data_IF_268174713501
#
_entry.id   IF_268174713501
#
_cell.length_a   1.000
_cell.length_b   1.000
_cell.length_c   1.000
_cell.angle_alpha   90.00
_cell.angle_beta   90.00
_cell.angle_gamma   90.00
#
_symmetry.space_group_name_H-M   'P 1'
#
loop_
_entity.id
_entity.type
_entity.pdbx_description
1 polymer ?
#
# COMPACT_ATOMS: atom_id res chain seq x y z
N UNK A 1 19.97 -2.17 15.61
CA UNK A 1 21.09 -2.79 14.04
C UNK A 1 19.83 -2.33 13.04
N UNK A 2 20.38 -1.23 12.47
CA UNK A 2 19.46 -0.91 11.20
C UNK A 2 19.40 -2.14 10.11
N UNK A 3 18.43 -2.23 9.25
CA UNK A 3 17.98 -3.37 8.55
C UNK A 3 18.71 -2.50 7.36
N UNK A 4 19.01 -3.17 5.95
CA UNK A 4 19.22 -3.03 5.00
C UNK A 4 18.04 -2.26 4.08
N UNK A 5 18.10 -1.28 3.62
CA UNK A 5 16.77 -0.82 2.98
C UNK A 5 16.65 -1.23 1.61
N UNK A 6 17.85 -1.59 1.03
CA UNK A 6 18.10 -2.07 -0.59
C UNK A 6 18.23 -3.84 -0.46
N UNK A 7 17.30 -4.20 -1.62
CA UNK A 7 17.76 -5.61 -1.75
C UNK A 7 17.53 -5.78 -3.50
N UNK A 8 18.40 -6.41 -4.19
CA UNK A 8 18.54 -5.72 -5.32
C UNK A 8 18.74 -7.43 -6.57
N UNK A 9 18.49 -8.87 -5.75
CA UNK A 9 18.70 -9.86 -5.96
C UNK A 9 17.63 -10.47 -6.38
N UNK A 10 18.16 -11.10 -7.95
CA UNK A 10 16.95 -12.08 -8.83
C UNK A 10 15.57 -12.65 -7.87
N UNK A 11 15.94 -12.88 -7.17
CA UNK A 11 14.46 -13.48 -5.81
C UNK A 11 14.07 -12.57 -5.90
N UNK A 12 14.38 -11.66 -5.23
CA UNK A 12 13.69 -10.31 -4.63
C UNK A 12 12.92 -9.66 -5.81
N UNK A 13 13.67 -9.68 -6.88
CA UNK A 13 12.87 -8.49 -8.19
C UNK A 13 11.89 -10.02 -8.78
N UNK A 14 12.06 -11.03 -9.26
CA UNK A 14 11.16 -12.08 -9.40
C UNK A 14 9.77 -12.12 -8.81
N UNK A 15 10.44 -11.99 -7.31
CA UNK A 15 9.33 -12.62 -6.03
C UNK A 15 8.33 -11.27 -6.10
N UNK A 16 8.99 -9.81 -6.11
CA UNK A 16 8.26 -8.66 -6.22
C UNK A 16 7.29 -8.57 -7.15
N UNK A 17 8.01 -9.17 -8.89
CA UNK A 17 6.71 -9.09 -9.72
C UNK A 17 5.79 -10.01 -9.79
N UNK A 18 5.68 -11.35 -9.49
CA UNK A 18 4.61 -12.37 -8.56
C UNK A 18 4.11 -11.75 -7.60
N UNK A 19 4.28 -11.16 -6.53
CA UNK A 19 3.52 -10.64 -5.40
C UNK A 19 2.74 -9.53 -6.10
N UNK A 20 3.56 -8.42 -7.29
CA UNK A 20 2.43 -7.36 -7.64
C UNK A 20 1.51 -7.55 -8.63
N UNK A 21 1.52 -9.05 -9.06
CA UNK A 21 0.50 -9.59 -9.92
C UNK A 21 -0.72 -9.39 -9.39
N UNK A 22 -0.33 -10.69 -7.83
CA UNK A 22 -1.55 -10.84 -6.96
C UNK A 22 -2.08 -9.47 -6.35
N UNK A 23 -1.08 -8.70 -5.99
CA UNK A 23 -1.56 -7.38 -5.57
C UNK A 23 -2.21 -6.39 -6.68
N UNK A 24 -2.06 -6.61 -7.88
CA UNK A 24 -2.75 -6.07 -8.64
C UNK A 24 -4.60 -6.63 -9.04
N UNK A 25 -4.56 -7.81 -9.00
CA UNK A 25 -5.39 -8.50 -8.88
C UNK A 25 -6.44 -7.84 -8.09
N UNK A 26 -5.76 -8.03 -6.74
CA UNK A 26 -6.66 -7.75 -5.34
C UNK A 26 -7.07 -6.34 -5.62
N UNK A 27 -6.46 -5.29 -6.14
CA UNK A 27 -7.15 -3.92 -6.51
C UNK A 27 -7.74 -3.82 -7.63
N UNK A 28 -7.85 -4.37 -8.51
CA UNK A 28 -9.11 -4.42 -9.69
C UNK A 28 -10.31 -4.84 -9.00
N UNK A 29 -10.20 -5.84 -7.98
CA UNK A 29 -11.14 -6.25 -7.38
C UNK A 29 -11.98 -5.54 -6.23
N UNK A 30 -10.74 -4.97 -5.61
CA UNK A 30 -11.49 -4.51 -4.10
C UNK A 30 -11.77 -2.87 -4.27
N UNK A 31 -11.33 -2.04 -5.21
CA UNK A 31 -12.25 -1.10 -5.38
C UNK A 31 -13.01 -1.08 -6.42
N UNK A 32 -13.46 -2.28 -7.19
CA UNK A 32 -14.62 -2.23 -8.10
C UNK A 32 -15.68 -2.45 -6.79
N UNK A 33 -15.29 -2.95 -5.82
CA UNK A 33 -16.42 -2.96 -4.80
C UNK A 33 -16.63 -2.03 -4.03
N UNK A 34 -15.57 -1.06 -3.88
CA UNK A 34 -15.64 -0.34 -3.20
C UNK A 34 -16.26 0.93 -3.64
N UNK A 35 -16.37 1.06 -5.35
CA UNK A 35 -17.17 1.81 -6.55
C UNK A 35 -18.70 1.85 -6.47
N UNK A 36 -19.15 0.24 -5.83
CA UNK A 36 -20.60 -0.35 -5.65
C UNK A 36 -20.74 -0.17 -4.67
N UNK A 37 -20.02 -0.21 -3.66
CA UNK A 37 -20.72 0.28 -1.87
C UNK A 37 -20.52 1.41 -1.52
N UNK A 38 -19.50 2.53 -1.98
CA UNK A 38 -19.52 3.89 -1.72
C UNK A 38 -18.18 4.06 -2.41
N UNK A 39 -18.12 4.93 -4.09
CA UNK A 39 -16.95 5.48 -4.20
C UNK A 39 -16.07 6.37 -3.56
N UNK A 40 -16.58 7.08 -2.95
CA UNK A 40 -15.43 7.92 -1.84
C UNK A 40 -15.36 7.71 -0.52
N UNK A 41 -15.01 6.31 -0.35
CA UNK A 41 -14.99 5.10 0.84
C UNK A 41 -13.83 4.31 0.31
N UNK A 42 -12.62 4.67 0.13
CA UNK A 42 -11.97 3.61 -0.71
C UNK A 42 -11.07 2.46 0.44
N UNK A 43 -12.14 2.21 1.35
CA UNK A 43 -11.78 1.37 2.41
C UNK A 43 -11.11 -0.12 2.00
N UNK A 44 -11.66 -1.12 1.27
CA UNK A 44 -11.85 -2.53 1.07
C UNK A 44 -10.08 -2.04 -0.04
N UNK A 45 -9.92 -0.71 -1.00
CA UNK A 45 -8.79 -0.77 -1.83
C UNK A 45 -7.46 -0.43 -1.05
N UNK A 46 -8.06 0.40 -0.21
CA UNK A 46 -7.19 1.36 0.65
C UNK A 46 -6.32 0.59 2.04
N UNK A 47 -7.36 -0.33 1.92
CA UNK A 47 -6.77 -1.55 3.36
C UNK A 47 -5.77 -2.55 2.51
N UNK A 48 -6.11 -3.07 1.26
CA UNK A 48 -6.00 -3.86 0.13
C UNK A 48 -3.89 -3.77 0.10
N UNK A 49 -4.13 -2.05 -0.45
CA UNK A 49 -3.16 -1.44 -1.22
C UNK A 49 -2.08 -1.63 0.06
N UNK A 50 -2.00 -1.11 1.20
CA UNK A 50 -1.29 -1.01 2.63
C UNK A 50 -1.14 -2.56 3.10
N UNK A 51 -2.13 -3.23 2.91
CA UNK A 51 -1.47 -4.54 3.50
C UNK A 51 -0.11 -5.07 2.13
N UNK A 52 -0.43 -5.12 1.00
CA UNK A 52 0.44 -5.42 -0.71
C UNK A 52 1.93 -4.52 -0.19
N UNK A 53 1.42 -3.30 0.10
CA UNK A 53 2.31 -2.82 0.13
C UNK A 53 3.46 -2.97 1.51
N UNK A 54 3.38 -2.76 2.43
CA UNK A 54 3.87 -3.44 3.91
C UNK A 54 4.54 -4.83 3.29
N UNK A 55 3.39 -5.94 3.02
CA UNK A 55 4.07 -7.20 2.80
C UNK A 55 5.48 -7.26 1.30
N UNK A 56 4.82 -6.55 0.86
CA UNK A 56 6.10 -6.34 -0.65
C UNK A 56 7.78 -5.98 -0.07
N UNK A 57 7.74 -4.81 0.87
CA UNK A 57 8.37 -4.24 1.59
C UNK A 57 9.20 -5.24 2.45
N UNK A 58 8.58 -5.92 3.38
CA UNK A 58 8.78 -6.26 3.99
C UNK A 58 10.02 -7.46 3.98
N UNK A 59 9.25 -8.55 2.72
CA UNK A 59 9.87 -9.46 1.98
C UNK A 59 11.09 -8.94 1.15
N UNK A 60 11.03 -8.37 0.38
CA UNK A 60 11.63 -7.85 -0.47
C UNK A 60 12.74 -6.60 -0.74
N UNK A 61 12.21 -5.65 0.28
CA UNK A 61 12.28 -4.16 0.37
C UNK A 61 12.28 -3.00 -0.50
N UNK A 62 13.28 -2.09 -0.90
CA UNK A 62 13.53 -1.44 -1.81
C UNK A 62 14.30 -2.09 -3.23
N UNK A 63 13.99 -2.21 -4.77
CA UNK A 63 13.34 -1.19 -4.92
C UNK A 63 11.86 -2.14 -5.59
N UNK A 64 11.71 -2.97 -4.68
CA UNK A 64 10.71 -4.11 -5.09
C UNK A 64 9.53 -3.43 -4.88
N UNK A 65 8.95 -2.96 -4.08
CA UNK A 65 8.09 -1.83 -3.57
C UNK A 65 7.54 -1.04 -4.30
N UNK A 66 8.38 -0.17 -4.80
CA UNK A 66 7.93 1.05 -5.92
C UNK A 66 7.41 0.46 -6.82
N UNK A 67 8.07 -1.22 -7.43
CA UNK A 67 8.24 -1.16 -8.74
C UNK A 67 6.96 -1.88 -9.13
N UNK A 68 6.78 -2.51 -7.67
CA UNK A 68 4.73 -3.34 -7.36
C UNK A 68 3.54 -2.24 -7.44
N UNK A 69 4.24 -1.48 -6.58
CA UNK A 69 3.16 -0.13 -6.78
C UNK A 69 2.85 0.56 -7.79
N UNK A 70 3.69 0.80 -8.76
CA UNK A 70 4.26 1.60 -9.97
C UNK A 70 3.59 0.88 -11.21
N UNK A 71 3.78 -0.59 -11.34
CA UNK A 71 3.13 -1.49 -12.00
C UNK A 71 1.53 -1.28 -12.02
N UNK A 72 0.60 -1.39 -10.57
CA UNK A 72 0.10 -1.22 -10.43
C UNK A 72 -0.86 -0.15 -10.61
N UNK A 73 -0.11 1.07 -10.36
CA UNK A 73 -0.36 2.32 -10.96
C UNK A 73 -0.65 2.69 -12.58
N UNK A 74 0.34 2.04 -13.43
CA UNK A 74 0.47 1.96 -14.90
C UNK A 74 -0.67 1.03 -15.22
N UNK A 75 -1.17 0.18 -14.55
CA UNK A 75 -2.33 -0.60 -15.32
C UNK A 75 -4.14 -0.61 -14.79
N UNK A 76 -4.01 0.55 -13.60
CA UNK A 76 -5.11 1.17 -13.13
C UNK A 76 -5.19 2.80 -14.20
N UNK A 77 -4.26 3.05 -14.64
CA UNK A 77 -4.26 3.97 -15.41
C UNK A 77 -4.31 3.40 -17.06
N UNK A 78 -4.34 2.29 -17.47
CA UNK A 78 -4.25 1.79 -18.47
C UNK A 78 -5.44 1.45 -18.78
N UNK A 79 -6.26 0.65 -17.81
CA UNK A 79 -7.60 0.27 -17.84
C UNK A 79 -8.50 1.22 -17.38
N UNK A 80 -8.09 2.47 -17.63
CA UNK A 80 -9.03 3.34 -17.17
C UNK A 80 -10.08 3.15 -15.76
N UNK A 81 -9.45 2.33 -15.14
CA UNK A 81 -9.99 1.53 -13.58
C UNK A 81 -10.74 2.95 -12.65
N UNK A 82 -9.59 3.56 -12.48
CA UNK A 82 -9.89 4.51 -11.66
C UNK A 82 -9.39 5.96 -12.06
N UNK A 83 -10.17 7.35 -11.81
CA UNK A 83 -9.78 8.25 -12.27
C UNK A 83 -8.60 9.03 -11.62
N UNK A 84 -8.41 8.63 -10.39
CA UNK A 84 -6.94 8.67 -9.35
C UNK A 84 -6.09 8.06 -9.66
N UNK A 85 -5.57 7.35 -10.99
CA UNK A 85 -4.83 6.17 -11.27
C UNK A 85 -3.38 7.30 -11.00
N UNK A 86 -3.71 8.25 -11.88
CA UNK A 86 -2.45 9.23 -11.93
C UNK A 86 -1.83 9.75 -10.25
N UNK A 87 -2.71 9.43 -9.51
CA UNK A 87 -2.15 10.13 -7.79
C UNK A 87 -1.50 8.36 -7.20
N UNK A 88 -1.99 7.48 -8.29
CA UNK A 88 -1.42 6.44 -7.70
C UNK A 88 -0.03 6.38 -7.95
N UNK A 89 0.73 6.88 -8.63
CA UNK A 89 2.30 6.54 -8.92
C UNK A 89 2.42 7.29 -7.63
N UNK A 90 2.00 8.60 -7.12
CA UNK A 90 2.36 9.06 -6.00
C UNK A 90 2.40 8.55 -4.65
N UNK A 91 1.08 8.20 -4.65
CA UNK A 91 0.81 7.40 -3.56
C UNK A 91 1.39 5.76 -3.60
N UNK A 92 1.65 5.43 -4.63
CA UNK A 92 2.79 4.07 -3.85
C UNK A 92 4.12 4.61 -3.82
N UNK A 93 4.55 5.19 -4.55
CA UNK A 93 5.98 5.43 -4.49
C UNK A 93 6.39 5.78 -2.80
N UNK A 94 5.48 6.61 -2.19
CA UNK A 94 5.90 7.88 -1.30
C UNK A 94 5.63 6.84 0.08
N UNK A 95 4.03 6.61 -0.18
CA UNK A 95 3.97 5.11 0.75
C UNK A 95 4.91 4.36 0.96
N UNK A 96 5.17 3.59 0.19
CA UNK A 96 6.19 2.60 -0.08
C UNK A 96 7.84 3.34 0.42
N UNK A 97 8.01 4.32 0.07
CA UNK A 97 9.58 4.63 0.81
C UNK A 97 9.39 4.92 2.37
N UNK A 98 8.25 5.64 2.63
CA UNK A 98 7.48 6.21 4.00
C UNK A 98 7.29 4.66 5.04
N UNK A 99 7.13 3.90 4.54
CA UNK A 99 6.92 2.14 5.03
C UNK A 99 8.46 2.08 5.25
N UNK A 100 9.23 1.61 4.46
CA UNK A 100 10.75 1.71 4.16
C UNK A 100 11.70 1.88 5.61
N UNK A 101 11.44 3.10 5.23
CA UNK A 101 12.05 4.15 6.17
C UNK A 101 12.07 3.95 7.89
N UNK A 102 10.51 3.68 8.22
CA UNK A 102 10.06 3.16 9.71
C UNK A 102 10.76 1.98 9.66
N UNK A 103 10.08 1.06 9.27
CA UNK A 103 10.73 -0.78 9.15
C UNK A 103 11.73 -0.84 9.49
N UNK A 104 12.82 -0.45 8.99
CA UNK A 104 14.29 -0.50 8.79
C UNK A 104 14.65 -0.15 10.47
N UNK A 105 14.19 0.98 11.02
CA UNK A 105 14.12 1.28 12.36
C UNK A 105 13.80 0.23 13.32
N UNK A 106 12.32 -0.98 13.27
CA UNK A 106 12.14 -1.57 13.26
C UNK A 106 12.16 -3.17 13.62
N UNK A 107 12.16 -4.12 14.48
CA UNK A 107 11.95 -5.59 14.61
C UNK A 107 10.75 -5.42 13.38
N UNK A 108 9.92 -5.66 13.60
CA UNK A 108 8.25 -5.94 13.05
C UNK A 108 7.97 -7.35 13.67
N UNK A 109 8.45 -7.63 14.68
CA UNK A 109 8.12 -9.06 15.32
C UNK A 109 6.53 -8.46 16.34
N UNK A 110 6.35 -7.14 16.33
CA UNK A 110 5.04 -6.82 17.20
C UNK A 110 4.29 -5.75 16.89
N UNK A 111 2.96 -6.21 17.03
CA UNK A 111 2.12 -5.38 15.98
C UNK A 111 1.91 -3.90 16.13
N UNK A 112 2.40 -3.36 17.03
CA UNK A 112 2.95 -1.73 16.90
C UNK A 112 4.09 -1.25 16.65
N UNK A 113 4.77 -2.01 15.78
CA UNK A 113 5.84 -1.61 14.79
C UNK A 113 5.08 -1.87 13.27
N UNK A 114 3.88 -2.82 12.87
CA UNK A 114 3.46 -2.46 11.99
C UNK A 114 2.30 -1.77 11.77
N UNK A 115 1.64 -1.01 13.19
CA UNK A 115 0.86 -0.14 13.08
C UNK A 115 1.64 1.12 12.52
N UNK A 116 2.94 1.48 13.24
CA UNK A 116 3.70 2.61 13.14
C UNK A 116 3.94 2.44 11.61
N UNK A 117 4.87 1.52 10.89
CA UNK A 117 4.38 1.54 9.52
C UNK A 117 3.70 1.62 8.87
N UNK A 118 2.62 1.32 9.25
CA UNK A 118 1.62 1.92 8.14
C UNK A 118 1.17 2.93 8.56
N UNK A 119 1.29 3.62 9.61
CA UNK A 119 0.50 5.19 9.82
C UNK A 119 1.36 5.60 9.10
N UNK A 120 3.28 5.74 8.39
CA UNK A 120 3.66 6.42 7.68
C UNK A 120 3.53 6.30 6.52
N UNK A 121 3.10 4.74 5.74
CA UNK A 121 2.14 4.38 4.98
C UNK A 121 1.30 5.27 4.33
N UNK A 122 0.28 5.20 5.05
CA UNK A 122 -1.15 5.36 4.47
C UNK A 122 -1.46 6.59 4.39
N UNK A 123 -0.77 7.98 5.88
CA UNK A 123 -0.80 9.02 5.69
C UNK A 123 -0.17 9.43 4.75
N UNK A 124 1.15 9.25 4.14
CA UNK A 124 1.60 9.56 3.25
C UNK A 124 0.83 9.52 1.64
N UNK A 125 0.19 7.87 1.94
CA UNK A 125 0.17 7.81 0.23
C UNK A 125 -1.20 8.31 0.10
N UNK A 126 -2.26 8.23 1.32
CA UNK A 126 -3.57 8.81 1.55
C UNK A 126 -3.66 10.30 1.23
N UNK A 127 -2.41 11.07 1.70
CA UNK A 127 -2.60 12.36 1.12
C UNK A 127 -2.50 12.56 0.14
N UNK A 128 -1.84 11.78 -1.26
CA UNK A 128 -1.76 11.89 -2.77
C UNK A 128 -2.79 11.43 -2.88
N UNK A 129 -3.58 10.81 -2.24
CA UNK A 129 -5.10 10.17 -3.19
C UNK A 129 -5.91 11.82 -2.47
N UNK A 130 -5.97 12.42 -1.61
CA UNK A 130 -6.80 13.45 -1.29
C UNK A 130 -6.45 14.48 -2.13
N UNK A 131 -5.36 14.94 -3.24
CA UNK A 131 -5.16 15.48 -3.42
C UNK A 131 -5.82 15.53 -5.05
N UNK A 132 -5.84 13.97 -5.37
CA UNK A 132 -6.84 13.70 -6.72
C UNK A 132 -8.19 13.55 -6.22
N UNK A 133 -8.80 13.45 -4.85
CA UNK A 133 -10.17 13.57 -5.02
C UNK A 133 -10.47 15.37 -5.11
N UNK A 134 -9.85 15.99 -4.37
CA UNK A 134 -9.83 17.45 -4.48
C UNK A 134 -10.03 18.04 -6.43
N UNK A 135 -8.94 17.58 -6.85
CA UNK A 135 -8.28 18.77 -8.26
C UNK A 135 -9.18 17.63 -9.56
N UNK A 136 -9.40 16.16 -9.31
CA UNK A 136 -9.80 15.14 -10.40
C UNK A 136 -11.50 15.31 -10.03
N UNK A 137 -11.77 14.78 -9.15
CA UNK A 137 -13.35 14.53 -8.45
C UNK A 137 -13.91 15.77 -8.37
N UNK A 138 -13.29 16.74 -8.17
CA UNK A 138 -13.86 18.07 -7.41
C UNK A 138 -14.66 17.78 -5.90
N UNK A 139 -14.05 16.93 -5.60
CA UNK A 139 -14.91 16.91 -4.24
C UNK A 139 -14.29 17.94 -2.37
N UNK A 140 -15.14 18.41 -2.07
CA UNK A 140 -14.97 19.47 -1.26
C UNK A 140 -13.88 19.05 -0.37
N UNK A 141 -12.90 19.86 0.05
CA UNK A 141 -11.44 19.52 0.58
C UNK A 141 -11.83 18.85 2.22
N UNK A 142 -12.93 19.07 2.80
CA UNK A 142 -13.48 18.73 4.07
C UNK A 142 -14.05 17.36 3.71
N UNK A 143 -14.71 17.34 3.06
CA UNK A 143 -15.04 15.90 2.40
C UNK A 143 -14.13 14.69 2.08
N UNK A 144 -13.16 15.71 1.22
CA UNK A 144 -11.57 14.38 0.83
C UNK A 144 -11.08 13.97 1.74
N UNK A 145 -10.35 15.10 3.37
CA UNK A 145 -10.07 14.98 4.25
C UNK A 145 -10.66 13.89 5.01
N UNK A 146 -11.63 14.19 5.24
CA UNK A 146 -12.54 13.32 6.36
C UNK A 146 -12.48 11.36 5.64
N UNK A 147 -13.11 11.68 4.56
CA UNK A 147 -12.24 10.44 3.07
C UNK A 147 -11.36 9.43 3.38
N UNK A 148 -10.01 10.60 3.51
CA UNK A 148 -8.68 10.25 3.21
C UNK A 148 -8.37 9.82 4.90
N UNK A 149 -8.45 10.55 5.98
CA UNK A 149 -8.53 9.76 7.06
C UNK A 149 -9.45 8.86 7.80
N UNK A 150 -10.63 8.42 7.10
CA UNK A 150 -11.24 7.18 7.03
C UNK A 150 -10.91 6.00 6.98
N UNK A 151 -10.47 6.13 5.46
CA UNK A 151 -9.66 5.35 4.67
C UNK A 151 -8.06 4.64 5.49
N UNK A 152 -7.39 5.79 5.91
CA UNK A 152 -6.04 5.90 6.74
C UNK A 152 -6.65 5.48 7.90
N UNK A 153 -7.44 5.21 8.65
CA UNK A 153 -7.18 4.59 9.91
C UNK A 153 -7.63 3.34 9.91
N UNK A 154 -9.07 3.01 9.27
CA UNK A 154 -9.06 1.61 8.75
C UNK A 154 -7.69 0.79 7.70
N UNK A 155 -7.65 1.16 6.95
CA UNK A 155 -6.32 0.49 6.36
C UNK A 155 -5.05 0.45 7.07
N UNK A 156 -4.50 1.35 8.07
CA UNK A 156 -3.98 1.27 8.85
C UNK A 156 -4.15 0.28 9.93
N UNK A 157 -5.34 -0.02 10.84
CA UNK A 157 -5.45 -1.22 11.87
C UNK A 157 -5.42 -2.53 10.89
N UNK A 158 -6.48 -2.36 9.81
CA UNK A 158 -6.93 -4.13 9.21
C UNK A 158 -5.29 -4.51 8.34
N UNK A 159 -4.56 -3.48 7.95
CA UNK A 159 -3.83 -3.82 7.22
C UNK A 159 -2.49 -4.13 8.39
N UNK A 160 -2.23 -3.83 9.45
CA UNK A 160 -1.00 -3.73 10.23
C UNK A 160 -1.65 -5.23 10.84
N UNK A 161 -2.61 -5.35 10.74
CA UNK A 161 -2.67 -7.08 11.64
C UNK A 161 -2.64 -7.90 10.69
N UNK A 162 -3.48 -7.81 9.37
CA UNK A 162 -2.94 -8.93 8.43
C UNK A 162 -1.85 -8.94 7.89
N UNK A 163 -0.88 -7.94 8.14
CA UNK A 163 0.40 -7.67 7.50
C UNK A 163 1.53 -8.80 8.38
N UNK A 164 1.00 -8.39 9.76
CA UNK A 164 1.65 -9.12 11.00
C UNK A 164 1.31 -10.76 10.93
N UNK A 165 0.54 -10.85 10.27
CA UNK A 165 -0.23 -12.16 10.32
C UNK A 165 0.13 -12.90 9.19
N UNK A 166 0.48 -12.43 8.17
CA UNK A 166 0.89 -12.63 7.04
C UNK A 166 2.42 -13.31 6.89
N UNK A 167 3.14 -12.28 7.46
CA UNK A 167 4.71 -11.88 7.84
C UNK A 167 5.22 -12.71 8.36
N UNK A 168 4.76 -13.19 9.62
CA UNK A 168 5.02 -14.29 10.65
C UNK A 168 4.58 -15.93 10.36
N UNK A 169 3.75 -15.87 8.92
CA UNK A 169 3.78 -17.02 8.42
C UNK A 169 4.75 -17.57 7.71
N UNK A 170 4.88 -16.80 6.83
CA UNK A 170 5.52 -16.92 5.50
C UNK A 170 6.99 -17.12 6.33
N UNK A 171 7.74 -16.30 7.09
CA UNK A 171 8.69 -16.90 8.06
C UNK A 171 8.77 -17.86 8.76
N UNK A 172 7.80 -18.58 9.34
CA UNK A 172 7.92 -19.84 9.77
C UNK A 172 7.61 -21.22 8.67
N UNK A 173 6.97 -20.68 7.77
CA UNK A 173 7.27 -21.23 6.22
C UNK A 173 8.46 -21.96 5.61
N UNK A 174 9.88 -20.96 5.88
CA UNK A 174 11.05 -20.84 5.55
C UNK A 174 10.88 -20.13 3.86
N UNK A 175 10.02 -19.43 3.95
CA UNK A 175 9.65 -18.91 2.41
C UNK A 175 10.63 -17.50 2.21
N UNK A 176 10.79 -17.33 3.57
CA UNK A 176 11.32 -15.74 3.21
C UNK A 176 12.57 -15.76 4.54
#
# INVERSE_FOLDING_TARGET
MEKKLLRTDTRALVGSVIVGIVFLISMQVTGRIDGILDPTLLLLNGTAWSFFTGLIILMYKQPAGIIAGLLEAIVAMATAYSPLAFFFLFANTIGSISYSLIERKLSMEKLSHHILAQIGCNVTGNLCVMVGLIYVIHLDWKVALFSSALTTLVATIVAGILTLKVYSALQKSALI
#
